data_IF_158762621416
#
_entry.id   IF_158762621416
#
_cell.length_a   1.000
_cell.length_b   1.000
_cell.length_c   1.000
_cell.angle_alpha   90.00
_cell.angle_beta   90.00
_cell.angle_gamma   90.00
#
_symmetry.space_group_name_H-M   'P 1'
#
loop_
_entity.id
_entity.type
_entity.pdbx_description
1 polymer ?
#
# COMPACT_ATOMS: atom_id res chain seq x y z
N UNK A 1 -24.48 0.69 -12.27
CA UNK A 1 -24.26 2.16 -11.82
C UNK A 1 -23.68 2.05 -9.89
N UNK A 2 -22.71 1.50 -9.46
CA UNK A 2 -22.14 1.01 -8.21
C UNK A 2 -21.30 1.83 -7.91
N UNK A 3 -20.68 3.17 -8.28
CA UNK A 3 -19.66 3.92 -7.95
C UNK A 3 -20.12 5.35 -8.08
N UNK A 4 -20.38 6.10 -7.10
CA UNK A 4 -20.25 7.60 -6.97
C UNK A 4 -19.18 8.48 -7.01
N UNK A 5 -18.57 8.84 -7.82
CA UNK A 5 -17.71 9.45 -8.33
C UNK A 5 -17.70 10.89 -7.98
N UNK A 6 -16.56 11.23 -6.77
CA UNK A 6 -17.11 12.51 -6.24
C UNK A 6 -15.79 13.47 -6.13
N UNK A 7 -14.81 12.77 -6.31
CA UNK A 7 -13.53 13.41 -6.55
C UNK A 7 -12.29 13.05 -7.57
N UNK A 8 -11.63 13.77 -7.81
CA UNK A 8 -10.25 12.94 -8.94
C UNK A 8 -9.92 11.85 -8.75
N UNK A 9 -9.42 11.55 -7.52
CA UNK A 9 -8.71 10.24 -6.83
C UNK A 9 -9.34 9.17 -7.22
N UNK A 10 -10.71 9.21 -6.96
CA UNK A 10 -11.75 7.95 -7.44
C UNK A 10 -11.37 7.70 -8.44
N UNK A 11 -11.17 8.24 -9.50
CA UNK A 11 -11.13 8.08 -10.75
C UNK A 11 -9.41 7.15 -11.41
N UNK A 12 -8.82 8.02 -10.60
CA UNK A 12 -7.40 7.42 -10.26
C UNK A 12 -7.33 5.98 -9.97
N UNK A 13 -7.92 5.66 -8.47
CA UNK A 13 -7.87 4.48 -7.92
C UNK A 13 -8.46 3.25 -8.61
N UNK A 14 -10.19 3.85 -9.32
CA UNK A 14 -11.13 3.08 -10.30
C UNK A 14 -9.65 2.53 -11.19
N UNK A 15 -9.17 3.30 -12.33
CA UNK A 15 -8.07 3.27 -13.16
C UNK A 15 -6.92 1.93 -12.74
N UNK A 16 -6.95 2.02 -11.72
CA UNK A 16 -5.63 1.10 -10.86
C UNK A 16 -6.14 0.52 -10.39
N UNK A 17 -7.21 0.11 -9.71
CA UNK A 17 -8.32 -1.02 -9.63
C UNK A 17 -8.77 -2.12 -10.58
N UNK A 18 -9.06 -1.52 -11.68
CA UNK A 18 -10.13 -2.52 -12.57
C UNK A 18 -8.75 -2.87 -13.45
N UNK A 19 -7.64 -3.62 -13.01
CA UNK A 19 -7.14 -5.14 -13.56
C UNK A 19 -7.11 -6.59 -13.09
N UNK A 20 -6.73 -7.43 -13.71
CA UNK A 20 -6.60 -8.75 -13.27
C UNK A 20 -5.60 -8.37 -11.27
N UNK A 21 -5.89 -8.82 -10.80
CA UNK A 21 -5.21 -8.87 -9.35
C UNK A 21 -6.25 -7.65 -8.63
N UNK A 22 -6.09 -6.84 -8.59
CA UNK A 22 -6.37 -5.67 -7.95
C UNK A 22 -7.80 -5.44 -7.76
N UNK A 23 -8.89 -6.10 -8.74
CA UNK A 23 -10.18 -5.86 -8.83
C UNK A 23 -11.03 -6.88 -7.59
N UNK A 24 -9.83 -7.32 -6.96
CA UNK A 24 -10.27 -8.11 -6.14
C UNK A 24 -10.47 -7.19 -4.44
N UNK A 25 -9.57 -6.15 -4.98
CA UNK A 25 -9.77 -5.02 -3.51
C UNK A 25 -11.24 -4.35 -4.06
N UNK A 26 -11.48 -4.15 -5.16
CA UNK A 26 -12.90 -3.15 -5.48
C UNK A 26 -13.75 -2.97 -4.46
N UNK A 27 -14.09 -4.48 -4.13
CA UNK A 27 -15.72 -4.20 -3.00
C UNK A 27 -15.59 -3.95 -1.89
N UNK A 28 -13.63 -3.69 -1.31
CA UNK A 28 -13.40 -3.31 0.28
C UNK A 28 -13.17 -1.59 -0.28
N UNK A 29 -12.55 -1.31 -1.54
CA UNK A 29 -12.47 0.11 -1.36
C UNK A 29 -13.88 0.65 -1.70
N UNK A 30 -14.85 -0.08 -2.04
CA UNK A 30 -16.28 0.77 -2.34
C UNK A 30 -16.83 0.75 -0.88
N UNK A 31 -16.79 -0.36 0.04
CA UNK A 31 -17.81 -0.16 1.15
C UNK A 31 -17.00 0.44 2.37
N UNK A 32 -15.53 0.70 2.24
CA UNK A 32 -14.63 1.67 2.99
C UNK A 32 -15.42 3.25 2.38
N UNK A 33 -15.07 4.01 1.35
CA UNK A 33 -15.59 4.69 0.68
C UNK A 33 -17.18 5.34 0.98
N UNK A 34 -17.85 4.03 0.89
CA UNK A 34 -19.18 4.44 1.01
C UNK A 34 -19.92 4.58 2.27
N UNK A 35 -18.80 5.01 3.44
CA UNK A 35 -18.48 4.54 4.95
C UNK A 35 -19.46 3.23 5.45
N UNK A 36 -19.56 2.40 4.34
CA UNK A 36 -20.97 1.26 4.31
C UNK A 36 -19.50 0.07 5.82
N UNK A 37 -18.78 0.12 5.78
CA UNK A 37 -17.45 -0.06 6.73
C UNK A 37 -16.71 0.53 7.29
N UNK A 38 -15.94 0.46 8.11
CA UNK A 38 -14.70 0.84 8.94
C UNK A 38 -13.27 0.80 7.74
N UNK A 39 -13.19 2.06 7.71
CA UNK A 39 -11.17 2.41 7.09
C UNK A 39 -10.62 1.32 7.89
N UNK A 40 -9.82 0.32 7.35
CA UNK A 40 -8.88 -0.70 8.03
C UNK A 40 -7.76 0.01 7.79
N UNK A 41 -6.99 0.08 8.60
CA UNK A 41 -5.27 0.24 8.24
C UNK A 41 -4.67 -0.68 8.86
N UNK A 42 -3.77 -1.12 8.02
CA UNK A 42 -2.94 -2.26 8.51
C UNK A 42 -1.88 -1.95 9.83
N UNK A 43 -1.48 -0.38 9.92
CA UNK A 43 -0.73 -0.02 10.71
C UNK A 43 -1.22 1.36 11.25
N UNK A 44 -1.17 2.17 12.29
CA UNK A 44 -1.36 3.33 12.50
C UNK A 44 0.06 4.39 11.46
N UNK A 45 1.05 4.16 11.46
CA UNK A 45 1.84 4.56 10.65
C UNK A 45 1.27 4.87 9.32
N UNK A 46 0.69 3.80 8.94
CA UNK A 46 0.07 3.36 7.44
C UNK A 46 -0.93 4.68 7.08
N UNK A 47 -1.82 5.31 8.36
CA UNK A 47 -3.00 5.73 8.04
C UNK A 47 -2.57 6.98 6.91
N UNK A 48 -1.78 7.72 7.08
CA UNK A 48 -1.39 9.40 6.22
C UNK A 48 -1.34 8.45 5.00
N UNK A 49 -0.34 7.22 4.39
CA UNK A 49 0.29 7.23 3.17
C UNK A 49 -1.06 6.05 2.13
N UNK A 50 -2.06 6.01 2.89
CA UNK A 50 -3.56 4.67 2.76
C UNK A 50 -4.99 5.57 2.97
N UNK A 51 -4.76 6.92 3.28
CA UNK A 51 -6.22 7.88 3.65
C UNK A 51 -6.75 7.84 2.42
N UNK A 52 -6.14 8.59 1.25
CA UNK A 52 -6.67 8.65 0.14
C UNK A 52 -7.47 7.47 -0.67
N UNK A 53 -6.92 5.91 -0.31
CA UNK A 53 -7.10 4.98 -0.69
C UNK A 53 -7.85 4.56 0.25
N UNK A 54 -8.64 5.07 1.60
CA UNK A 54 -9.54 3.99 2.03
C UNK A 54 -8.86 3.00 2.79
N UNK A 55 -7.69 3.08 3.04
CA UNK A 55 -6.57 1.94 4.13
C UNK A 55 -6.28 0.99 2.78
N UNK A 56 -6.84 0.74 1.69
CA UNK A 56 -6.25 -0.18 0.49
C UNK A 56 -4.98 0.20 0.07
N UNK A 57 -3.89 -0.51 -0.14
CA UNK A 57 -2.87 0.19 -0.42
C UNK A 57 -2.73 -0.50 -2.71
N UNK A 58 -3.29 0.24 -3.01
CA UNK A 58 -3.10 0.47 -4.63
C UNK A 58 -1.71 1.08 -5.31
N UNK A 59 -1.49 2.10 -4.90
CA UNK A 59 -0.24 2.51 -5.77
C UNK A 59 1.33 1.58 -5.14
N UNK A 60 2.21 2.19 -6.20
CA UNK A 60 3.51 1.87 -6.33
C UNK A 60 4.12 2.61 -4.99
N UNK A 61 3.72 3.79 -5.19
CA UNK A 61 4.57 5.08 -4.23
C UNK A 61 3.87 4.88 -2.83
N UNK A 62 2.52 3.85 -2.73
CA UNK A 62 2.76 3.63 -1.36
C UNK A 62 3.54 2.69 -1.04
N UNK A 63 3.48 1.98 -1.40
CA UNK A 63 4.50 0.60 -1.05
C UNK A 63 5.38 1.26 -0.99
N UNK A 64 6.16 2.08 -1.32
CA UNK A 64 7.49 2.88 -1.32
C UNK A 64 7.52 3.61 -0.12
N UNK A 65 6.39 4.59 0.23
CA UNK A 65 6.33 5.80 1.40
C UNK A 65 6.14 4.63 2.82
N UNK A 66 5.55 3.59 2.46
CA UNK A 66 5.28 2.52 3.64
C UNK A 66 6.31 1.77 4.28
N UNK A 67 7.74 1.77 2.82
CA UNK A 67 8.42 0.94 3.53
C UNK A 67 9.44 2.24 3.78
N UNK A 68 9.46 3.13 3.25
CA UNK A 68 10.34 4.24 4.35
C UNK A 68 9.62 4.97 5.73
N UNK A 69 8.18 4.94 5.50
CA UNK A 69 8.06 5.07 6.90
C UNK A 69 7.72 3.99 8.15
N UNK A 70 8.01 2.92 8.00
CA UNK A 70 8.08 1.71 8.84
C UNK A 70 9.43 1.16 9.12
N UNK A 71 10.23 1.35 7.58
CA UNK A 71 11.29 0.12 8.20
C UNK A 71 12.63 1.20 7.63
N UNK A 72 12.03 2.80 8.04
CA UNK A 72 13.47 3.95 7.56
C UNK A 72 14.30 3.80 6.60
N UNK A 73 13.70 2.91 4.66
CA UNK A 73 13.86 3.07 3.89
C UNK A 73 14.35 4.22 3.39
N UNK A 74 15.56 4.55 2.81
CA UNK A 74 15.72 5.63 1.82
C UNK A 74 14.47 5.32 0.39
N UNK A 75 14.00 6.02 -0.34
CA UNK A 75 13.14 6.17 -1.66
C UNK A 75 14.12 5.62 -2.61
N UNK A 76 15.04 5.44 -2.51
CA UNK A 76 16.11 4.35 -3.69
C UNK A 76 16.21 2.72 -2.98
N UNK A 77 15.89 2.61 -1.60
CA UNK A 77 16.04 1.48 -1.22
C UNK A 77 14.47 0.82 -1.41
N UNK A 78 13.48 1.99 -1.10
CA UNK A 78 11.95 1.29 -1.02
C UNK A 78 12.14 1.30 -2.94
N UNK A 79 12.61 1.68 -3.90
CA UNK A 79 11.79 1.31 -5.52
C UNK A 79 12.85 0.04 -5.26
N UNK A 80 14.44 -0.40 -4.81
CA UNK A 80 14.79 -1.58 -5.26
C UNK A 80 14.09 -2.36 -4.90
N UNK A 81 13.40 -2.56 -3.54
CA UNK A 81 12.24 -3.21 -2.41
C UNK A 81 10.90 -3.72 -3.52
N UNK A 82 10.51 -2.79 -3.99
CA UNK A 82 9.57 -3.02 -4.96
C UNK A 82 9.87 -3.31 -5.99
N UNK A 83 10.86 -3.17 -7.08
CA UNK A 83 11.42 -4.28 -8.02
C UNK A 83 11.62 -5.44 -7.34
N UNK A 84 12.10 -6.00 -6.63
CA UNK A 84 12.34 -7.39 -6.16
C UNK A 84 11.10 -8.13 -5.67
N UNK A 85 9.65 -7.45 -5.45
CA UNK A 85 8.69 -7.71 -5.07
C UNK A 85 8.33 -8.29 -6.24
N UNK A 86 8.22 -7.33 -7.74
CA UNK A 86 7.73 -7.76 -9.18
C UNK A 86 8.52 -9.30 -9.33
N UNK A 87 9.98 -8.94 -9.27
CA UNK A 87 10.38 -10.00 -9.40
C UNK A 87 10.26 -11.57 -9.41
N UNK A 88 9.68 -11.32 -7.88
CA UNK A 88 9.61 -12.42 -7.36
C UNK A 88 10.68 -13.88 -6.33
N UNK A 89 11.62 -12.87 -6.30
CA UNK A 89 13.03 -14.07 -6.45
C UNK A 89 13.25 -14.02 -5.10
N UNK A 90 12.91 -15.28 -4.38
CA UNK A 90 13.05 -15.71 -2.96
C UNK A 90 14.40 -15.72 -2.51
N UNK A 91 15.12 -15.32 -3.10
CA UNK A 91 16.06 -15.26 -1.63
C UNK A 91 16.72 -13.46 -1.94
N UNK A 92 16.19 -12.82 -2.64
CA UNK A 92 16.63 -11.60 -2.25
C UNK A 92 15.11 -11.00 -1.50
N UNK A 93 14.42 -11.31 -1.84
CA UNK A 93 13.10 -11.22 -0.25
C UNK A 93 13.57 -11.86 0.84
N UNK A 94 14.00 -12.94 1.02
CA UNK A 94 14.18 -13.55 2.21
C UNK A 94 15.09 -12.20 2.85
N UNK A 95 16.31 -11.75 2.56
CA UNK A 95 17.51 -10.50 2.72
C UNK A 95 16.30 -9.71 2.74
N UNK A 96 15.52 -8.92 1.67
CA UNK A 96 15.18 -7.73 2.58
C UNK A 96 13.43 -7.62 3.30
N UNK A 97 13.05 -8.97 3.88
CA UNK A 97 12.03 -9.42 5.30
C UNK A 97 13.26 -9.39 6.02
N UNK A 98 13.99 -9.72 6.57
CA UNK A 98 14.77 -9.44 7.44
C UNK A 98 15.38 -7.82 8.07
N UNK A 99 15.72 -7.22 6.56
CA UNK A 99 16.33 -5.32 6.45
C UNK A 99 15.23 -4.57 6.94
N UNK A 100 13.45 -4.71 6.23
CA UNK A 100 12.88 -4.65 6.95
C UNK A 100 12.22 -4.97 8.35
N UNK A 101 12.36 -6.09 8.17
CA UNK A 101 12.00 -5.90 10.08
C UNK A 101 13.16 -5.67 10.96
N UNK A 102 14.47 -5.45 10.75
CA UNK A 102 15.34 -4.69 11.26
C UNK A 102 15.00 -3.06 11.30
N UNK A 103 14.81 -2.83 10.36
CA UNK A 103 14.71 -1.49 9.51
C UNK A 103 13.16 -1.06 10.93
N UNK A 104 12.41 -1.62 10.44
CA UNK A 104 11.14 -1.35 11.52
C UNK A 104 11.44 -1.01 13.07
N UNK A 105 12.07 -2.16 13.94
CA UNK A 105 12.50 -2.55 14.89
C UNK A 105 13.55 -0.90 15.14
N UNK A 106 14.60 -0.40 14.73
CA UNK A 106 15.35 0.86 14.37
C UNK A 106 14.67 1.72 14.70
N UNK A 107 13.46 1.92 13.92
CA UNK A 107 13.04 3.22 13.00
C UNK A 107 11.92 3.71 13.73
N UNK A 108 10.99 2.46 14.76
CA UNK A 108 9.56 2.59 15.07
C UNK A 108 9.67 2.05 16.30
N UNK A 109 10.46 0.77 16.64
CA UNK A 109 9.94 -0.02 17.76
C UNK A 109 9.32 -1.11 17.48
N UNK A 110 8.74 -1.00 16.49
CA UNK A 110 8.18 -2.36 15.67
C UNK A 110 8.63 -3.72 15.25
#
# INVERSE_FOLDING_TARGET
>A
RRLNVEKLDDIMALVALYRPGPMELIPEFLKAKKGAAPIKYLHPLLKEITTDTYGVMIYQEQVMAAASKLAGYSMAQADLLRKAMGKKNKAIMAKERANFVAGCARTNGI
#
